data_IF_570225092953
#
_entry.id   IF_570225092953
#
_cell.length_a   1.000
_cell.length_b   1.000
_cell.length_c   1.000
_cell.angle_alpha   90.00
_cell.angle_beta   90.00
_cell.angle_gamma   90.00
#
_symmetry.space_group_name_H-M   'P 1'
#
loop_
_entity.id
_entity.type
_entity.pdbx_description
1 polymer ?
#
# COMPACT_ATOMS: atom_id res chain seq x y z
N UNK A 1 0.81 3.79 -14.08
CA UNK A 1 -0.38 2.42 -13.73
C UNK A 1 -1.66 3.15 -14.44
N UNK A 2 -2.04 2.48 -15.48
CA UNK A 2 -3.45 3.74 -15.80
C UNK A 2 -4.85 2.56 -14.99
N UNK A 3 -5.45 3.45 -14.54
CA UNK A 3 -6.87 3.00 -13.66
C UNK A 3 -8.03 3.40 -15.04
N UNK A 4 -8.24 2.64 -15.71
CA UNK A 4 -9.29 2.84 -16.65
C UNK A 4 -10.62 2.01 -16.12
N UNK A 5 -11.89 2.76 -15.71
CA UNK A 5 -12.79 2.63 -15.52
C UNK A 5 -13.01 1.68 -13.95
N UNK A 6 -14.65 1.62 -13.27
CA UNK A 6 -14.36 0.50 -12.19
C UNK A 6 -13.65 -0.66 -12.93
N UNK A 7 -13.41 -1.73 -11.86
CA UNK A 7 -12.47 -2.81 -12.33
C UNK A 7 -13.51 -3.64 -13.82
N UNK A 8 -12.83 -4.10 -14.74
CA UNK A 8 -11.38 -4.80 -14.87
C UNK A 8 -10.52 -3.30 -15.01
N UNK A 9 -11.12 -2.06 -15.07
CA UNK A 9 -9.61 -1.21 -15.91
C UNK A 9 -9.01 -0.71 -15.48
N UNK A 10 -8.18 -1.54 -14.49
CA UNK A 10 -6.33 -1.14 -14.28
C UNK A 10 -5.82 -1.96 -15.54
N UNK A 11 -5.22 -1.50 -16.26
CA UNK A 11 -4.54 -2.21 -17.36
C UNK A 11 -3.32 -2.24 -16.67
N UNK A 12 -2.76 -3.46 -16.35
CA UNK A 12 -1.53 -4.20 -16.94
C UNK A 12 -1.32 -4.27 -18.24
N UNK A 13 -0.95 -3.70 -19.21
CA UNK A 13 -0.89 -4.33 -20.60
C UNK A 13 0.59 -4.74 -20.58
N UNK A 14 1.28 -5.63 -20.45
CA UNK A 14 2.62 -6.14 -20.63
C UNK A 14 3.35 -6.16 -22.40
N UNK A 15 2.65 -5.68 -22.65
CA UNK A 15 3.04 -5.67 -24.14
C UNK A 15 3.55 -3.57 -23.98
N UNK A 16 2.60 -3.26 -23.81
CA UNK A 16 3.01 -1.83 -23.21
C UNK A 16 4.03 -1.19 -22.53
N UNK A 17 3.70 -1.95 -21.27
CA UNK A 17 4.39 -1.77 -20.08
C UNK A 17 5.14 -2.20 -19.49
N UNK A 18 6.42 -1.95 -19.78
CA UNK A 18 7.82 -3.05 -18.92
C UNK A 18 7.39 -3.27 -17.42
N UNK A 19 8.03 -4.61 -17.12
CA UNK A 19 7.60 -4.78 -15.29
C UNK A 19 8.54 -5.76 -14.99
N UNK A 20 8.95 -4.98 -13.81
CA UNK A 20 10.52 -5.11 -13.91
C UNK A 20 10.89 -6.64 -12.56
N UNK A 21 9.53 -7.41 -12.80
CA UNK A 21 9.57 -8.82 -12.28
C UNK A 21 10.17 -9.92 -13.35
N UNK A 22 9.81 -9.42 -14.45
CA UNK A 22 9.54 -10.29 -15.63
C UNK A 22 11.17 -10.30 -15.99
N UNK A 23 12.28 -9.00 -15.61
CA UNK A 23 13.55 -8.82 -15.36
C UNK A 23 14.43 -9.65 -14.93
N UNK A 24 13.62 -9.24 -13.70
CA UNK A 24 14.89 -10.68 -12.70
C UNK A 24 14.50 -12.07 -13.17
N UNK A 25 13.36 -12.49 -13.42
CA UNK A 25 12.94 -13.52 -14.28
C UNK A 25 13.99 -14.04 -15.00
N UNK A 26 14.02 -13.18 -16.31
CA UNK A 26 15.16 -13.32 -17.00
C UNK A 26 16.61 -13.05 -16.97
N UNK A 27 17.14 -12.99 -15.84
CA UNK A 27 17.81 -13.00 -15.57
C UNK A 27 18.57 -14.03 -14.32
N UNK A 28 17.24 -14.60 -13.92
CA UNK A 28 17.80 -15.84 -13.17
C UNK A 28 17.12 -16.05 -12.33
N UNK A 29 16.50 -14.81 -11.64
CA UNK A 29 15.88 -15.24 -10.23
C UNK A 29 14.45 -16.30 -10.28
N UNK A 30 14.16 -16.48 -9.44
CA UNK A 30 12.76 -17.16 -9.01
C UNK A 30 11.83 -16.16 -8.78
N UNK A 31 11.10 -15.83 -9.26
CA UNK A 31 10.00 -14.63 -9.07
C UNK A 31 8.42 -15.39 -8.56
N UNK A 32 8.53 -14.69 -7.28
CA UNK A 32 7.08 -14.86 -7.01
C UNK A 32 6.10 -13.41 -6.38
N UNK A 33 4.84 -13.67 -6.62
CA UNK A 33 3.81 -13.06 -5.72
C UNK A 33 2.67 -14.08 -5.15
N UNK A 34 2.52 -13.21 -4.47
CA UNK A 34 1.98 -13.79 -3.54
C UNK A 34 0.99 -12.35 -2.37
N UNK A 35 -0.49 -12.72 -2.70
CA UNK A 35 -1.34 -11.61 -2.15
C UNK A 35 -2.44 -11.14 -2.84
N UNK A 36 -2.60 -9.51 -2.63
CA UNK A 36 -3.61 -8.68 -3.22
C UNK A 36 -3.26 -8.96 -4.94
N UNK A 37 -3.76 -9.04 -5.71
CA UNK A 37 -3.02 -8.39 -6.91
C UNK A 37 -4.95 -7.06 -7.51
N UNK A 38 -4.33 -5.86 -8.08
CA UNK A 38 -5.50 -5.08 -8.19
C UNK A 38 -5.30 -4.14 -9.36
N UNK A 39 -4.60 -4.52 -10.59
CA UNK A 39 -3.86 -4.18 -11.18
C UNK A 39 -3.96 -4.41 -12.71
N UNK A 40 -5.11 -5.06 -12.70
CA UNK A 40 -6.24 -5.66 -14.29
C UNK A 40 -6.37 -7.33 -13.61
N UNK A 41 -6.84 -8.01 -14.76
CA UNK A 41 -7.73 -9.22 -14.84
C UNK A 41 -6.25 -10.10 -15.15
N UNK A 42 -5.24 -9.39 -15.56
CA UNK A 42 -4.16 -10.23 -16.22
C UNK A 42 -3.45 -10.16 -14.91
N UNK A 43 -2.89 -11.03 -14.71
CA UNK A 43 -1.98 -11.07 -13.14
C UNK A 43 -0.63 -11.36 -13.57
N UNK A 44 0.06 -11.91 -14.91
CA UNK A 44 1.08 -12.47 -15.38
C UNK A 44 1.94 -13.70 -14.81
N UNK A 45 0.43 -14.43 -14.49
CA UNK A 45 1.32 -15.77 -14.03
C UNK A 45 2.06 -16.63 -15.32
N UNK A 46 3.12 -17.36 -15.18
CA UNK A 46 3.99 -18.07 -15.76
C UNK A 46 4.51 -16.91 -16.61
N UNK A 47 4.22 -16.45 -17.18
CA UNK A 47 5.07 -15.28 -17.92
C UNK A 47 5.78 -13.87 -16.90
N UNK A 48 5.22 -13.71 -15.83
CA UNK A 48 6.36 -12.41 -15.11
C UNK A 48 6.65 -13.03 -13.89
N UNK A 49 5.89 -13.77 -13.63
CA UNK A 49 5.72 -15.12 -12.13
C UNK A 49 6.21 -16.21 -12.78
N UNK A 50 7.21 -17.24 -11.70
CA UNK A 50 7.46 -18.73 -11.81
C UNK A 50 6.35 -19.18 -10.76
N UNK A 51 6.15 -18.45 -9.58
CA UNK A 51 5.47 -18.94 -8.62
C UNK A 51 3.98 -17.38 -8.17
N UNK A 52 2.99 -17.84 -8.01
CA UNK A 52 2.12 -16.98 -7.82
C UNK A 52 0.77 -17.17 -7.30
N UNK A 53 0.02 -17.01 -6.18
CA UNK A 53 -0.71 -17.07 -5.25
C UNK A 53 -1.69 -16.00 -5.10
N UNK A 54 -2.56 -15.48 -5.89
CA UNK A 54 -3.21 -14.53 -5.69
C UNK A 54 -4.54 -14.48 -5.44
N UNK A 55 -5.19 -13.05 -4.63
CA UNK A 55 -6.30 -12.69 -4.56
C UNK A 55 -6.35 -11.65 -5.55
N UNK A 56 -6.92 -11.91 -7.04
CA UNK A 56 -7.45 -11.74 -8.14
C UNK A 56 -8.61 -10.57 -8.01
N UNK A 57 -8.89 -9.59 -7.53
CA UNK A 57 -9.79 -8.70 -7.18
C UNK A 57 -10.44 -8.11 -8.17
N UNK A 58 -10.15 -7.46 -9.12
CA UNK A 58 -10.21 -7.39 -10.73
C UNK A 58 -11.51 -8.25 -11.18
N UNK A 59 -10.90 -9.65 -11.05
CA UNK A 59 -11.23 -10.88 -12.00
C UNK A 59 -12.87 -11.32 -11.10
N UNK A 60 -12.54 -11.39 -10.12
CA UNK A 60 -13.38 -11.94 -8.97
C UNK A 60 -14.14 -10.96 -8.46
N UNK A 61 -15.17 -10.19 -9.08
CA UNK A 61 -16.08 -8.92 -8.37
C UNK A 61 -16.56 -9.32 -7.21
N UNK A 62 -17.59 -10.50 -6.99
CA UNK A 62 -18.17 -11.11 -5.94
C UNK A 62 -16.87 -11.27 -4.56
N UNK A 63 -15.94 -11.83 -4.68
CA UNK A 63 -14.98 -11.55 -3.89
C UNK A 63 -14.24 -10.49 -3.54
N UNK A 64 -14.32 -9.60 -4.35
CA UNK A 64 -13.99 -8.27 -4.40
C UNK A 64 -14.01 -7.36 -3.13
N UNK A 65 -14.84 -7.53 -2.27
CA UNK A 65 -14.90 -7.23 -0.73
C UNK A 65 -14.11 -8.08 0.47
N UNK A 66 -13.93 -9.44 0.35
CA UNK A 66 -13.16 -10.32 1.49
C UNK A 66 -11.63 -9.99 1.60
N UNK A 67 -11.62 -8.37 1.96
CA UNK A 67 -10.18 -8.28 2.44
C UNK A 67 -9.49 -8.92 3.41
N UNK A 68 -10.80 -9.65 4.43
CA UNK A 68 -9.48 -10.43 5.72
C UNK A 68 -10.04 -12.00 5.96
N UNK A 69 -10.87 -11.90 5.05
CA UNK A 69 -11.10 -13.91 5.30
C UNK A 69 -12.15 -14.57 3.97
N UNK A 70 -11.74 -15.78 3.67
CA UNK A 70 -12.34 -16.40 2.94
C UNK A 70 -12.08 -15.89 1.11
N UNK A 71 -11.18 -15.40 1.10
CA UNK A 71 -10.79 -15.32 -0.10
C UNK A 71 -10.65 -16.06 -1.27
N UNK A 72 -11.08 -15.79 -2.41
CA UNK A 72 -11.03 -17.11 -3.87
C UNK A 72 -9.33 -16.35 -4.22
N UNK A 73 -8.57 -17.46 -4.09
CA UNK A 73 -7.09 -17.64 -4.41
C UNK A 73 -6.76 -18.47 -5.42
N UNK A 74 -6.38 -17.81 -6.67
CA UNK A 74 -5.91 -18.22 -7.90
C UNK A 74 -4.15 -18.67 -7.55
N UNK A 75 -3.68 -20.07 -8.32
CA UNK A 75 -2.70 -20.02 -8.15
C UNK A 75 -2.25 -20.65 -10.10
N UNK A 76 -0.57 -19.30 -10.00
CA UNK A 76 -0.21 -19.60 -11.44
C UNK A 76 -1.32 -19.63 -12.58
N UNK A 77 -2.52 -19.09 -11.98
CA UNK A 77 -3.62 -18.19 -13.64
C UNK A 77 -4.35 -19.76 -13.51
N UNK A 78 -4.53 -20.40 -12.25
CA UNK A 78 -5.20 -21.53 -12.25
C UNK A 78 -6.60 -21.18 -11.74
N UNK A 79 -7.53 -22.04 -11.82
CA UNK A 79 -9.05 -21.91 -11.40
C UNK A 79 -9.19 -21.61 -9.84
N UNK A 80 -9.75 -20.17 -9.00
CA UNK A 80 -9.41 -19.93 -7.86
C UNK A 80 -10.29 -21.09 -6.91
N UNK A 81 -9.47 -20.76 -5.95
CA UNK A 81 -9.78 -21.71 -4.88
C UNK A 81 -10.56 -21.20 -3.24
N UNK A 82 -11.34 -21.40 -2.99
CA UNK A 82 -12.30 -20.58 -1.71
C UNK A 82 -10.77 -20.68 -0.71
N UNK A 83 -10.47 -20.26 -0.15
CA UNK A 83 -9.48 -20.23 1.14
C UNK A 83 -9.99 -19.59 2.10
N UNK A 84 -10.36 -20.54 3.28
CA UNK A 84 -10.91 -19.81 4.30
C UNK A 84 -9.55 -19.28 5.40
N UNK A 85 -10.21 -18.54 6.63
CA UNK A 85 -9.34 -18.03 7.44
C UNK A 85 -8.96 -16.66 7.57
N UNK A 86 -7.68 -15.99 8.29
CA UNK A 86 -7.68 -15.18 7.67
C UNK A 86 -5.91 -14.51 7.24
N UNK A 87 -6.51 -13.67 6.17
CA UNK A 87 -6.08 -13.22 4.73
C UNK A 87 -4.14 -13.45 4.93
N UNK A 88 -4.03 -12.43 5.89
CA UNK A 88 -2.72 -12.22 6.52
C UNK A 88 -2.04 -13.29 6.92
N UNK A 89 -2.34 -14.11 7.80
CA UNK A 89 -1.91 -15.34 7.92
C UNK A 89 -2.20 -16.62 6.99
N UNK A 90 -2.78 -16.66 5.58
CA UNK A 90 -2.79 -17.20 4.64
C UNK A 90 -1.26 -16.95 3.58
N UNK A 91 -1.09 -15.66 4.04
CA UNK A 91 -0.37 -14.64 2.70
C UNK A 91 1.07 -15.05 3.26
N UNK A 92 1.22 -15.06 4.77
CA UNK A 92 2.24 -14.91 5.75
C UNK A 92 3.01 -16.51 5.08
N UNK A 93 1.56 -17.48 5.57
CA UNK A 93 2.38 -18.90 5.38
C UNK A 93 2.25 -19.43 3.75
N UNK A 94 2.02 -18.78 3.34
CA UNK A 94 2.46 -19.35 1.43
C UNK A 94 3.98 -18.62 1.26
N UNK A 95 4.01 -17.56 1.96
CA UNK A 95 5.42 -16.80 1.94
C UNK A 95 6.98 -17.42 2.75
N UNK A 96 6.42 -18.05 3.93
CA UNK A 96 7.41 -18.44 4.63
C UNK A 96 7.49 -20.11 3.83
N UNK A 97 6.28 -20.46 3.47
CA UNK A 97 7.20 -21.79 2.74
C UNK A 97 7.81 -21.67 1.19
N UNK A 98 7.40 -20.50 0.88
CA UNK A 98 8.66 -20.47 -0.48
C UNK A 98 9.80 -19.88 0.10
N UNK A 99 10.24 -19.10 1.00
CA UNK A 99 11.46 -19.10 1.60
C UNK A 99 11.96 -20.32 2.21
N UNK A 100 11.45 -20.87 2.39
CA UNK A 100 11.80 -22.57 2.65
C UNK A 100 12.01 -23.35 1.78
N UNK A 101 12.00 -22.73 0.57
CA UNK A 101 11.97 -23.94 -0.74
C UNK A 101 11.21 -24.51 -1.26
N UNK A 102 9.21 -24.12 -0.93
CA UNK A 102 8.40 -24.62 -1.21
C UNK A 102 8.64 -23.80 -2.64
N UNK A 103 7.96 -24.87 -3.87
CA UNK A 103 7.72 -23.88 -5.10
C UNK A 103 8.65 -23.04 -5.81
N UNK A 104 10.24 -23.46 -5.57
CA UNK A 104 11.16 -22.73 -6.27
C UNK A 104 12.32 -23.76 -6.29
N UNK A 105 13.09 -23.70 -7.49
CA UNK A 105 14.39 -23.92 -7.18
C UNK A 105 15.42 -23.17 -6.12
N UNK A 106 16.14 -23.71 -5.26
CA UNK A 106 16.67 -23.05 -4.25
C UNK A 106 18.03 -22.90 -4.51
N UNK A 107 18.27 -23.51 -5.94
CA UNK A 107 19.73 -23.01 -6.51
C UNK A 107 19.91 -21.79 -6.90
N UNK A 108 18.64 -21.04 -7.45
CA UNK A 108 18.41 -19.79 -7.80
C UNK A 108 18.40 -18.71 -6.65
N UNK A 109 18.63 -17.34 -7.00
CA UNK A 109 18.29 -15.88 -6.27
C UNK A 109 16.96 -16.15 -6.75
N UNK A 110 15.91 -15.33 -5.33
CA UNK A 110 14.87 -15.41 -5.49
C UNK A 110 14.31 -14.03 -5.25
N UNK A 111 12.95 -13.58 -5.96
CA UNK A 111 12.22 -12.28 -5.88
C UNK A 111 10.64 -12.23 -5.22
N UNK A 112 10.16 -11.70 -4.22
CA UNK A 112 9.34 -12.20 -3.58
C UNK A 112 8.73 -10.96 -3.80
N UNK A 113 7.57 -10.53 -3.95
CA UNK A 113 6.76 -9.50 -3.84
C UNK A 113 5.20 -10.26 -3.22
N UNK A 114 5.16 -9.72 -1.61
CA UNK A 114 4.31 -10.02 -0.36
C UNK A 114 3.63 -9.07 -0.85
N UNK A 115 1.71 -8.93 -1.52
CA UNK A 115 1.05 -8.33 -1.57
C UNK A 115 -0.03 -8.18 -0.11
N UNK A 116 -0.05 -7.97 1.25
CA UNK A 116 -1.19 -8.03 2.11
C UNK A 116 -2.46 -7.08 1.48
N UNK A 117 -3.53 -7.69 2.19
CA UNK A 117 -4.40 -7.16 1.80
C UNK A 117 -4.73 -6.18 3.22
N UNK A 118 -4.37 -6.43 4.45
CA UNK A 118 -4.25 -5.76 5.49
C UNK A 118 -3.50 -4.84 5.19
N UNK A 119 -3.95 -3.43 5.84
CA UNK A 119 -4.63 -2.91 6.57
C UNK A 119 -5.79 -2.25 5.72
N UNK A 120 -6.00 -2.48 4.72
CA UNK A 120 -7.39 -1.38 4.17
C UNK A 120 -8.42 -1.85 4.74
N UNK A 121 -9.54 -0.70 4.35
CA UNK A 121 -10.73 -0.46 5.15
C UNK A 121 -11.60 -2.02 4.64
N UNK A 122 -11.97 -2.19 5.50
CA UNK A 122 -12.69 -2.15 6.80
C UNK A 122 -12.26 -2.38 8.23
N UNK A 123 -10.36 -2.54 8.01
CA UNK A 123 -9.44 -2.95 8.85
C UNK A 123 -9.56 -4.14 10.19
N UNK A 124 -10.86 -5.17 9.73
CA UNK A 124 -11.30 -5.98 10.38
C UNK A 124 -10.21 -6.71 10.88
N UNK A 125 -9.95 -6.83 12.39
CA UNK A 125 -8.78 -7.44 12.89
C UNK A 125 -8.92 -9.01 12.98
N UNK A 126 -7.83 -9.80 12.58
CA UNK A 126 -8.17 -11.20 13.37
C UNK A 126 -8.39 -11.58 14.44
N UNK A 127 -9.24 -12.40 14.97
CA UNK A 127 -10.45 -13.13 16.07
C UNK A 127 -9.66 -12.97 17.16
N UNK A 128 -8.15 -13.02 17.23
CA UNK A 128 -7.45 -13.26 18.04
C UNK A 128 -7.01 -11.65 18.30
N UNK A 129 -7.12 -11.04 17.99
CA UNK A 129 -7.05 -9.31 18.77
C UNK A 129 -7.96 -7.95 18.86
N UNK A 130 -9.13 -8.85 18.42
CA UNK A 130 -10.08 -8.17 18.72
C UNK A 130 -10.12 -7.78 20.09
N UNK A 131 -9.84 -7.86 21.36
CA UNK A 131 -9.99 -7.37 22.74
C UNK A 131 -8.52 -6.73 23.03
N UNK A 132 -7.50 -6.26 21.95
CA UNK A 132 -6.18 -5.83 21.89
C UNK A 132 -6.82 -4.01 22.13
N UNK A 133 -5.98 -3.35 23.11
CA UNK A 133 -6.05 -2.04 23.11
C UNK A 133 -7.42 -1.63 23.85
N UNK A 134 -7.82 -1.72 24.71
CA UNK A 134 -9.09 -1.72 25.13
C UNK A 134 -9.19 -0.17 25.99
N UNK A 135 -7.73 0.41 26.25
CA UNK A 135 -7.80 1.93 27.10
C UNK A 135 -7.13 2.83 26.03
N UNK A 136 -7.15 2.31 24.86
CA UNK A 136 -6.66 3.11 23.78
C UNK A 136 -6.82 4.53 23.87
N UNK A 137 -6.45 5.59 23.76
CA UNK A 137 -6.63 7.08 23.84
C UNK A 137 -6.31 7.78 22.27
N UNK A 138 -7.19 8.44 22.09
CA UNK A 138 -6.71 9.00 20.37
C UNK A 138 -6.50 10.46 20.72
N UNK A 139 -5.51 11.03 20.57
CA UNK A 139 -5.64 12.72 20.41
C UNK A 139 -6.11 13.20 19.05
N UNK A 140 -7.33 13.86 18.76
CA UNK A 140 -7.62 14.27 17.59
C UNK A 140 -6.77 15.16 17.02
N UNK A 141 -6.73 15.03 15.28
CA UNK A 141 -6.13 15.91 15.04
C UNK A 141 -6.84 17.88 14.94
N UNK A 142 -6.24 18.61 15.17
CA UNK A 142 -6.54 20.20 15.30
C UNK A 142 -7.46 20.58 14.35
N UNK A 143 -7.58 20.12 13.64
CA UNK A 143 -8.81 20.58 12.23
C UNK A 143 -9.14 19.49 11.66
N UNK A 144 -9.89 18.66 12.65
CA UNK A 144 -10.56 17.25 12.06
C UNK A 144 -11.81 17.89 11.81
N UNK A 145 -12.41 18.93 12.33
CA UNK A 145 -13.79 19.70 12.26
C UNK A 145 -13.17 20.70 11.66
N UNK A 146 -14.44 21.40 10.89
CA UNK A 146 -14.33 23.10 10.71
C UNK A 146 -14.38 24.05 11.47
N UNK A 147 -13.93 25.14 11.55
CA UNK A 147 -13.40 25.67 9.78
C UNK A 147 -11.80 25.14 10.03
N UNK A 148 -11.50 25.17 8.52
CA UNK A 148 -10.20 25.00 8.23
C UNK A 148 -9.50 26.35 7.54
N UNK A 149 -9.39 27.72 8.10
CA UNK A 149 -9.04 28.54 7.69
C UNK A 149 -7.72 28.96 6.83
N UNK A 150 -7.41 29.44 5.74
CA UNK A 150 -6.37 29.26 4.92
C UNK A 150 -5.87 27.86 3.80
N UNK A 151 -7.21 26.90 4.11
CA UNK A 151 -7.28 25.78 3.27
C UNK A 151 -7.75 25.79 2.00
N UNK A 152 -7.43 25.14 0.80
CA UNK A 152 -8.43 25.27 -0.02
C UNK A 152 -9.79 25.00 -0.26
N UNK A 153 -10.61 25.48 -0.62
CA UNK A 153 -11.99 25.48 -0.54
C UNK A 153 -12.60 23.83 -0.43
N UNK A 154 -12.45 23.11 -1.12
CA UNK A 154 -12.55 21.67 -1.07
C UNK A 154 -12.20 20.82 0.27
N UNK A 155 -11.26 21.77 1.17
CA UNK A 155 -10.83 21.18 2.34
C UNK A 155 -12.02 21.90 3.58
N UNK A 156 -11.93 23.22 3.29
CA UNK A 156 -12.69 23.81 4.14
C UNK A 156 -14.30 22.88 4.44
N UNK A 157 -14.75 22.63 3.06
CA UNK A 157 -16.13 21.72 2.55
C UNK A 157 -16.34 20.95 3.49
N UNK A 158 -14.73 19.93 3.72
CA UNK A 158 -15.09 18.98 4.68
C UNK A 158 -15.87 18.83 5.47
N UNK A 159 -17.02 17.85 5.61
CA UNK A 159 -17.87 17.52 6.58
C UNK A 159 -17.89 16.48 6.87
N UNK A 160 -16.99 15.35 6.98
CA UNK A 160 -16.85 14.36 7.48
C UNK A 160 -16.90 14.00 8.54
N UNK A 161 -16.70 14.82 9.65
CA UNK A 161 -16.15 14.53 11.04
C UNK A 161 -17.42 15.37 11.85
N UNK A 162 -17.87 15.29 12.65
CA UNK A 162 -18.65 16.13 13.79
C UNK A 162 -17.91 15.26 15.28
N UNK A 163 -18.34 16.50 16.27
CA UNK A 163 -18.32 16.06 17.80
C UNK A 163 -19.33 15.86 18.54
N UNK A 164 -19.20 14.52 18.75
CA UNK A 164 -19.97 13.82 19.87
C UNK A 164 -20.24 14.37 21.08
N UNK A 165 -21.48 14.08 21.91
CA UNK A 165 -21.90 15.08 23.07
C UNK A 165 -20.48 14.59 23.66
N UNK A 166 -19.75 14.16 23.63
CA UNK A 166 -18.50 13.82 24.96
C UNK A 166 -17.56 14.59 24.34
N UNK A 167 -17.54 15.31 23.10
CA UNK A 167 -16.59 15.99 22.29
C UNK A 167 -15.88 15.21 21.68
N UNK A 168 -15.92 13.81 21.61
CA UNK A 168 -15.22 12.75 20.17
C UNK A 168 -15.55 12.99 19.22
N UNK A 169 -14.78 12.84 17.79
CA UNK A 169 -14.68 12.70 16.38
C UNK A 169 -15.50 11.83 16.26
N UNK A 170 -16.82 11.91 15.58
CA UNK A 170 -17.40 10.69 14.96
C UNK A 170 -18.10 10.88 13.71
N UNK A 171 -17.65 10.26 12.75
CA UNK A 171 -17.74 10.01 11.17
C UNK A 171 -19.48 10.62 10.72
N UNK A 172 -19.94 11.64 10.19
CA UNK A 172 -21.12 12.46 10.08
C UNK A 172 -22.02 11.19 8.79
N UNK A 173 -22.75 10.74 9.28
CA UNK A 173 -23.75 10.46 9.05
C UNK A 173 -23.89 9.62 7.22
N UNK A 174 -22.93 8.62 7.48
CA UNK A 174 -22.84 7.74 6.07
C UNK A 174 -22.07 7.32 4.97
N UNK A 175 -21.64 8.53 4.85
CA UNK A 175 -19.97 7.85 3.96
C UNK A 175 -19.02 6.93 4.34
N UNK A 176 -19.02 6.23 5.72
CA UNK A 176 -18.50 5.30 6.25
C UNK A 176 -19.13 4.21 6.46
N UNK A 177 -20.37 4.32 6.83
CA UNK A 177 -21.47 3.29 6.94
C UNK A 177 -22.21 2.79 5.99
N UNK A 178 -22.52 3.28 4.53
CA UNK A 178 -22.91 2.60 3.94
C UNK A 178 -22.49 1.46 2.79
N UNK A 179 -20.84 1.82 3.11
CA UNK A 179 -20.49 0.22 2.25
C UNK A 179 -19.81 -0.92 3.01
N UNK A 180 -21.22 -0.83 4.42
CA UNK A 180 -21.20 -1.78 5.54
C UNK A 180 -22.35 -3.37 4.70
N UNK A 181 -22.06 -3.66 3.69
CA UNK A 181 -22.87 -4.65 2.98
C UNK A 181 -21.50 -5.41 3.50
N UNK A 182 -22.15 -6.97 3.70
CA UNK A 182 -21.71 -8.02 4.46
C UNK A 182 -20.44 -7.93 5.22
N UNK A 183 -20.96 -7.28 6.58
CA UNK A 183 -19.67 -7.77 7.15
C UNK A 183 -18.79 -6.45 8.07
N UNK A 184 -18.92 -5.43 7.12
CA UNK A 184 -17.99 -4.59 7.13
C UNK A 184 -18.30 -3.39 8.36
N UNK A 185 -18.95 -3.75 9.77
CA UNK A 185 -19.49 -3.04 10.83
C UNK A 185 -18.27 -2.69 11.43
N UNK A 186 -18.58 -1.50 12.15
CA UNK A 186 -17.44 -0.92 13.03
C UNK A 186 -17.79 -1.56 14.19
N UNK A 187 -16.34 -2.34 14.47
CA UNK A 187 -16.27 -3.21 16.08
C UNK A 187 -16.76 -2.22 17.18
N UNK A 188 -16.14 -1.22 17.39
CA UNK A 188 -15.77 -0.48 18.25
C UNK A 188 -16.57 0.90 18.64
N UNK A 189 -17.78 0.77 17.48
CA UNK A 189 -18.76 1.97 16.90
C UNK A 189 -18.19 2.86 16.18
N UNK A 190 -18.24 4.08 15.81
CA UNK A 190 -18.07 5.26 14.80
C UNK A 190 -17.14 6.03 15.02
N UNK A 191 -16.45 6.42 16.62
CA UNK A 191 -15.85 6.95 16.91
C UNK A 191 -14.48 7.30 16.56
N UNK A 192 -13.55 8.00 16.40
CA UNK A 192 -12.31 8.27 16.07
C UNK A 192 -11.85 7.17 16.47
N UNK A 193 -11.84 7.20 18.10
CA UNK A 193 -11.16 6.15 18.96
C UNK A 193 -11.33 4.54 18.53
N UNK A 194 -12.80 4.26 18.25
CA UNK A 194 -13.14 3.50 17.74
C UNK A 194 -12.33 2.86 16.55
N UNK A 195 -12.40 3.47 15.52
CA UNK A 195 -11.91 3.12 14.11
C UNK A 195 -10.46 2.93 14.00
N UNK A 196 -9.78 3.97 15.05
CA UNK A 196 -8.25 3.84 15.07
C UNK A 196 -7.68 2.66 16.04
N UNK A 197 -8.34 2.07 16.90
CA UNK A 197 -8.71 1.24 17.78
C UNK A 197 -8.67 -0.34 16.76
N UNK A 198 -9.81 -0.19 16.33
CA UNK A 198 -9.34 -1.73 14.98
C UNK A 198 -8.37 -1.48 13.95
N UNK A 199 -7.64 0.08 13.45
CA UNK A 199 -6.86 -0.13 12.80
C UNK A 199 -6.01 -1.18 13.13
N UNK A 200 -5.49 -0.66 14.73
CA UNK A 200 -4.13 -0.85 15.18
C UNK A 200 -4.46 -2.26 15.70
N UNK A 201 -5.29 -2.98 15.74
CA UNK A 201 -5.59 -4.15 15.79
C UNK A 201 -5.67 -5.17 14.44
N UNK A 202 -5.62 -4.94 13.76
CA UNK A 202 -5.93 -5.24 12.55
C UNK A 202 -4.37 -5.26 12.29
N UNK A 203 -3.65 -4.12 12.62
CA UNK A 203 -1.50 -4.20 12.33
C UNK A 203 -0.97 -5.33 13.26
N UNK A 204 -1.59 -5.80 14.30
CA UNK A 204 -1.08 -6.52 14.91
C UNK A 204 -0.66 -7.68 14.23
N UNK A 205 -1.55 -8.52 13.62
CA UNK A 205 -1.77 -9.59 12.52
C UNK A 205 -0.45 -9.51 11.39
N UNK A 206 -0.56 -8.46 11.18
CA UNK A 206 0.41 -7.58 10.12
C UNK A 206 1.56 -7.63 10.61
N UNK A 207 2.03 -7.04 11.74
CA UNK A 207 3.14 -7.85 12.33
C UNK A 207 3.60 -8.88 12.59
N UNK A 208 3.36 -9.97 13.41
CA UNK A 208 3.42 -10.74 13.19
C UNK A 208 3.36 -11.65 12.00
N UNK A 209 3.19 -11.56 10.88
CA UNK A 209 3.25 -11.84 10.20
C UNK A 209 4.57 -11.68 9.30
N UNK A 210 5.19 -10.56 9.70
CA UNK A 210 6.42 -9.89 9.04
C UNK A 210 7.31 -10.39 10.42
N UNK A 211 7.22 -10.86 11.38
CA UNK A 211 7.74 -10.99 12.20
C UNK A 211 7.99 -13.07 12.00
N UNK A 212 7.09 -13.25 11.26
CA UNK A 212 7.31 -15.11 11.12
C UNK A 212 8.08 -14.81 9.63
N UNK A 213 8.34 -14.03 8.70
CA UNK A 213 8.99 -13.77 7.56
C UNK A 213 10.27 -13.85 7.91
N UNK A 214 10.80 -12.69 8.58
CA UNK A 214 12.43 -12.69 9.56
C UNK A 214 12.18 -13.73 10.00
N UNK A 215 12.02 -14.51 10.53
CA UNK A 215 12.16 -15.27 11.11
C UNK A 215 12.76 -16.76 10.18
N UNK A 216 11.74 -17.14 8.96
CA UNK A 216 12.02 -17.79 8.01
C UNK A 216 13.36 -17.05 7.52
N UNK A 217 13.48 -15.96 6.87
CA UNK A 217 14.62 -15.84 6.76
C UNK A 217 16.17 -16.14 7.51
N UNK A 218 16.16 -16.11 9.38
CA UNK A 218 16.91 -16.10 9.86
C UNK A 218 17.40 -17.75 10.03
N UNK A 219 16.36 -18.62 9.92
CA UNK A 219 16.15 -20.26 10.37
C UNK A 219 17.16 -20.47 9.15
N UNK A 220 16.59 -20.59 7.83
CA UNK A 220 17.26 -20.77 6.51
C UNK A 220 18.22 -20.06 6.59
N UNK A 221 19.33 -18.91 7.02
CA UNK A 221 20.75 -18.41 7.00
C UNK A 221 20.52 -17.76 5.58
N UNK A 222 19.21 -17.58 5.00
CA UNK A 222 18.94 -16.17 4.37
C UNK A 222 18.91 -14.70 4.39
N UNK A 223 19.12 -14.47 5.99
CA UNK A 223 18.41 -13.31 6.19
C UNK A 223 19.50 -12.30 6.08
N UNK A 224 21.36 -12.64 6.11
CA UNK A 224 21.88 -11.52 5.84
C UNK A 224 22.20 -11.45 4.10
N UNK A 225 21.96 -12.12 2.82
CA UNK A 225 21.80 -12.25 2.09
C UNK A 225 20.72 -11.76 1.02
N UNK A 226 19.66 -11.35 1.70
CA UNK A 226 18.13 -10.70 1.56
C UNK A 226 17.87 -9.41 1.81
N UNK A 227 17.91 -8.95 0.39
CA UNK A 227 17.07 -7.07 0.90
C UNK A 227 15.74 -7.43 1.57
N UNK A 228 15.30 -6.69 2.76
CA UNK A 228 13.78 -6.68 3.01
C UNK A 228 13.49 -5.49 3.12
N UNK A 229 12.21 -4.94 2.37
CA UNK A 229 11.64 -4.16 2.28
C UNK A 229 10.13 -4.08 2.19
N UNK A 230 9.88 -3.55 3.33
CA UNK A 230 8.70 -3.63 4.20
C UNK A 230 8.12 -1.71 3.93
N UNK A 231 6.89 -1.34 2.98
CA UNK A 231 6.18 -0.65 2.89
C UNK A 231 4.74 -0.82 2.30
N UNK A 232 4.28 0.28 2.19
CA UNK A 232 2.77 0.28 1.76
C UNK A 232 2.43 0.93 0.65
N UNK A 233 1.63 1.09 -0.19
CA UNK A 233 1.17 2.02 -1.34
C UNK A 233 0.64 3.43 -0.73
N UNK A 234 0.44 3.48 -0.11
CA UNK A 234 0.24 5.03 0.68
C UNK A 234 0.11 5.69 2.06
N UNK A 235 -0.39 6.97 2.56
CA UNK A 235 -0.76 7.12 3.76
C UNK A 235 -2.39 6.98 3.85
N UNK A 236 -2.42 7.09 5.17
CA UNK A 236 -3.82 6.94 5.54
C UNK A 236 -4.44 8.35 6.32
N UNK A 237 -5.52 9.06 6.42
CA UNK A 237 -6.00 9.97 6.90
C UNK A 237 -6.76 9.35 8.28
N UNK A 238 -6.92 9.56 9.38
CA UNK A 238 -7.25 9.86 10.53
C UNK A 238 -8.21 11.16 11.27
N UNK A 239 -8.55 12.07 10.21
CA UNK A 239 -9.30 13.02 10.61
C UNK A 239 -8.10 14.73 10.07
N UNK A 240 -7.22 13.99 9.85
CA UNK A 240 -6.42 15.13 9.39
C UNK A 240 -6.39 15.93 8.07
N UNK A 241 -6.60 17.09 8.54
CA UNK A 241 -7.57 18.21 7.35
C UNK A 241 -9.16 17.79 7.36
N UNK A 242 -9.41 17.45 8.38
CA UNK A 242 -10.97 16.22 8.26
C UNK A 242 -11.13 15.33 6.96
N UNK A 243 -10.19 14.76 6.62
CA UNK A 243 -10.46 13.63 5.87
C UNK A 243 -10.07 12.24 6.75
N UNK A 244 -11.00 11.48 6.07
CA UNK A 244 -10.71 10.13 6.31
C UNK A 244 -10.44 8.88 5.06
N UNK A 245 -9.35 8.32 5.14
CA UNK A 245 -8.68 7.62 3.81
C UNK A 245 -7.41 8.18 3.13
N UNK A 246 -7.26 8.14 1.76
CA UNK A 246 -6.18 8.45 0.60
C UNK A 246 -6.62 9.52 -0.07
N UNK A 247 -6.25 9.72 -1.03
CA UNK A 247 -6.34 10.72 -2.21
C UNK A 247 -5.48 11.97 -2.15
N UNK A 248 -5.85 13.01 -0.86
CA UNK A 248 -5.51 14.20 -0.43
C UNK A 248 -3.99 14.31 -0.50
N UNK A 249 -2.87 15.70 -1.21
CA UNK A 249 -2.16 15.69 -1.46
C UNK A 249 -1.35 16.12 -0.04
N UNK A 250 -1.64 15.83 1.15
CA UNK A 250 -1.23 15.96 2.46
C UNK A 250 -0.41 14.53 2.96
N UNK A 251 0.13 14.84 4.21
CA UNK A 251 1.85 13.46 4.53
C UNK A 251 0.82 12.39 4.76
N UNK A 252 -0.31 12.69 5.45
CA UNK A 252 -1.01 11.48 6.24
C UNK A 252 -1.81 10.67 5.14
N UNK A 253 -1.97 11.03 4.48
CA UNK A 253 -2.65 10.30 2.78
C UNK A 253 -1.62 9.71 1.73
N UNK A 254 -0.44 10.19 1.67
CA UNK A 254 0.74 10.19 0.94
C UNK A 254 1.78 9.51 1.35
N UNK A 255 2.18 9.81 2.27
CA UNK A 255 3.15 9.30 3.13
C UNK A 255 2.97 7.49 3.84
N UNK A 256 3.98 6.46 3.16
CA UNK A 256 4.06 5.45 3.41
C UNK A 256 5.49 5.18 4.20
N UNK A 257 5.41 4.04 5.42
CA UNK A 257 6.13 3.69 6.12
C UNK A 257 7.35 3.13 4.58
N UNK A 258 8.60 3.06 5.28
CA UNK A 258 9.55 2.40 4.91
C UNK A 258 10.82 1.80 5.45
N UNK A 259 10.84 0.80 5.79
CA UNK A 259 11.78 -0.26 6.40
C UNK A 259 12.64 -1.11 5.78
N UNK A 260 13.61 -0.74 5.13
CA UNK A 260 14.89 -1.42 4.84
C UNK A 260 15.85 -1.91 5.88
N UNK A 261 15.98 -3.23 5.00
CA UNK A 261 17.01 -4.03 6.18
C UNK A 261 17.62 -5.09 5.27
N UNK A 262 18.87 -5.01 5.30
CA UNK A 262 20.13 -6.70 4.92
C UNK A 262 21.02 -5.81 5.92
N UNK A 263 21.42 -7.24 6.97
CA UNK A 263 22.73 -7.06 7.70
C UNK A 263 24.01 -7.17 6.98
N UNK A 264 24.88 -5.91 7.51
CA UNK A 264 26.23 -5.87 6.80
C UNK A 264 25.90 -5.26 5.66
N UNK A 265 25.01 -4.83 4.74
CA UNK A 265 24.77 -3.73 3.79
C UNK A 265 23.98 -2.80 3.87
N UNK A 266 22.99 -2.66 4.67
CA UNK A 266 22.09 -1.90 5.06
C UNK A 266 22.62 -1.32 6.37
N UNK A 267 22.88 0.19 7.06
CA UNK A 267 23.19 0.28 8.18
C UNK A 267 21.97 0.24 8.94
N UNK A 268 22.24 -0.15 10.02
CA UNK A 268 21.22 -0.25 11.36
C UNK A 268 20.92 0.60 12.29
N UNK A 269 19.57 0.66 12.89
CA UNK A 269 19.16 1.62 13.17
C UNK A 269 19.15 3.08 12.86
N UNK A 270 19.64 3.82 11.60
CA UNK A 270 19.19 4.72 11.11
C UNK A 270 17.87 5.26 10.80
N UNK A 271 17.65 6.73 10.63
CA UNK A 271 16.78 7.16 10.22
C UNK A 271 16.51 8.18 9.12
N UNK A 272 16.37 7.94 7.95
CA UNK A 272 16.39 9.00 6.85
C UNK A 272 15.28 9.92 6.53
N UNK A 273 15.58 11.57 6.42
CA UNK A 273 14.65 12.35 6.80
C UNK A 273 14.41 12.87 5.01
N UNK A 274 15.07 12.29 4.25
CA UNK A 274 14.93 13.09 2.80
C UNK A 274 13.44 12.37 2.44
N UNK A 275 12.69 12.58 1.39
CA UNK A 275 11.45 11.79 0.51
C UNK A 275 12.20 11.00 -0.46
N UNK A 276 11.53 10.31 -0.56
CA UNK A 276 11.99 8.48 -1.32
C UNK A 276 10.64 8.44 -1.82
N UNK A 277 10.33 8.18 -2.85
CA UNK A 277 9.80 7.89 -4.01
C UNK A 277 9.31 6.19 -3.85
N UNK A 278 8.03 5.81 -4.36
CA UNK A 278 7.68 4.36 -5.03
C UNK A 278 8.80 4.14 -6.34
N UNK A 279 8.94 5.00 -6.90
CA UNK A 279 9.72 4.81 -8.55
C UNK A 279 11.32 4.62 -7.93
N UNK A 280 11.45 4.89 -6.86
CA UNK A 280 13.46 4.51 -6.25
C UNK A 280 13.34 3.26 -5.82
N UNK A 281 12.25 2.80 -5.78
CA UNK A 281 12.16 1.47 -4.98
C UNK A 281 12.99 0.15 -6.35
N UNK A 282 12.43 0.41 -7.71
CA UNK A 282 12.78 -0.84 -8.86
C UNK A 282 14.74 -0.02 -8.74
N UNK A 283 14.70 0.80 -9.31
CA UNK A 283 16.25 0.83 -9.13
C UNK A 283 16.87 0.72 -8.70
N UNK A 284 16.53 0.83 -7.22
CA UNK A 284 17.47 0.03 -5.82
C UNK A 284 17.45 -1.55 -6.17
N UNK A 285 16.24 -1.86 -6.30
CA UNK A 285 16.16 -3.23 -6.67
C UNK A 285 16.93 -4.08 -7.46
N UNK A 286 17.37 -3.14 -8.57
CA UNK A 286 18.03 -3.44 -9.71
C UNK A 286 19.93 -3.38 -9.46
N UNK A 287 20.17 -2.50 -8.34
CA UNK A 287 21.17 -2.26 -8.07
C UNK A 287 21.65 -3.19 -7.06
N UNK A 288 20.53 -3.74 -5.95
CA UNK A 288 21.13 -4.56 -4.72
C UNK A 288 21.14 -6.17 -5.61
N UNK A 289 20.60 -6.14 -7.01
CA UNK A 289 20.80 -7.73 -7.80
C UNK A 289 21.85 -7.35 -8.34
N UNK A 290 23.00 -6.34 -8.66
CA UNK A 290 23.71 -6.52 -9.89
C UNK A 290 23.41 -6.35 -11.37
N UNK A 291 21.84 -5.98 -11.18
CA UNK A 291 21.54 -5.36 -12.93
C UNK A 291 21.87 -4.45 -13.22
N UNK A 292 21.66 -4.62 -14.54
CA UNK A 292 21.65 -3.01 -15.32
C UNK A 292 19.78 -3.09 -15.39
N UNK A 293 19.58 -1.56 -15.47
CA UNK A 293 18.55 -0.86 -15.69
C UNK A 293 17.86 -1.42 -17.58
N UNK A 294 16.65 -2.00 -17.55
CA UNK A 294 16.56 -2.59 -18.20
C UNK A 294 15.93 -1.48 -19.78
N UNK A 295 15.35 0.09 -19.24
CA UNK A 295 15.00 1.04 -19.53
C UNK A 295 15.49 2.18 -18.68
N UNK A 296 15.06 3.66 -18.95
CA UNK A 296 15.11 4.62 -18.46
C UNK A 296 14.44 4.75 -17.14
N UNK A 297 14.42 4.74 -16.42
CA UNK A 297 13.54 4.62 -15.00
C UNK A 297 13.87 6.36 -14.37
N UNK A 298 12.55 6.37 -13.95
CA UNK A 298 12.14 8.07 -13.32
C UNK A 298 12.88 8.23 -11.59
N UNK A 299 13.86 7.11 -11.21
CA UNK A 299 13.67 6.92 -10.01
C UNK A 299 14.97 6.80 -9.52
N UNK A 300 15.59 7.12 -8.71
CA UNK A 300 16.97 6.98 -8.24
C UNK A 300 17.18 5.97 -7.02
N UNK A 301 18.63 5.41 -7.17
CA UNK A 301 19.29 4.54 -6.50
C UNK A 301 19.17 4.77 -5.03
N UNK A 302 18.53 4.23 -3.90
CA UNK A 302 18.96 4.88 -2.64
C UNK A 302 19.89 4.66 -1.97
N UNK A 303 20.72 3.19 -2.43
CA UNK A 303 21.60 2.46 -1.95
C UNK A 303 22.91 3.25 -1.06
N UNK A 304 23.15 4.63 -1.20
CA UNK A 304 23.57 5.72 -0.80
C UNK A 304 23.19 6.13 0.78
N UNK A 305 21.83 6.47 0.32
CA UNK A 305 21.21 6.96 1.91
C UNK A 305 21.01 5.39 2.81
N UNK A 306 20.69 4.39 2.32
CA UNK A 306 20.73 2.89 2.62
C UNK A 306 22.23 2.91 4.01
N UNK A 307 23.22 3.23 3.66
CA UNK A 307 24.83 3.68 3.83
C UNK A 307 25.14 4.55 4.93
N UNK A 308 24.08 5.97 4.07
CA UNK A 308 24.47 6.78 4.88
C UNK A 308 23.36 7.43 5.01
N UNK A 309 22.43 7.57 6.12
CA UNK A 309 21.14 8.16 6.31
C UNK A 309 21.08 9.52 5.87
N UNK A 310 21.90 10.54 6.28
CA UNK A 310 22.75 11.64 6.13
C UNK A 310 23.33 11.96 4.87
N UNK A 311 23.23 11.16 4.29
CA UNK A 311 24.21 11.30 2.54
C UNK A 311 23.51 12.79 1.85
N UNK A 312 24.14 13.20 0.89
CA UNK A 312 23.69 14.34 0.28
C UNK A 312 22.29 13.79 -0.52
N UNK A 313 21.29 14.52 -0.86
CA UNK A 313 20.37 13.73 -1.67
C UNK A 313 19.75 15.32 -2.25
N UNK A 314 19.81 15.06 -2.97
CA UNK A 314 18.77 16.30 -3.83
C UNK A 314 18.08 15.97 -4.60
N UNK A 315 17.49 14.88 -5.14
CA UNK A 315 16.28 14.13 -5.85
C UNK A 315 14.70 14.43 -5.25
N UNK A 316 14.12 15.43 -5.59
CA UNK A 316 12.81 15.54 -5.61
C UNK A 316 12.00 14.43 -5.80
N UNK A 317 11.14 14.39 -5.16
CA UNK A 317 9.86 13.32 -5.23
C UNK A 317 8.54 13.81 -6.03
N UNK A 318 8.05 13.45 -7.44
CA UNK A 318 6.81 13.97 -7.72
C UNK A 318 6.12 12.89 -7.13
N UNK A 319 4.58 13.37 -7.30
CA UNK A 319 3.40 12.77 -6.93
C UNK A 319 2.39 13.06 -7.76
N UNK A 320 1.53 12.20 -7.93
CA UNK A 320 0.19 13.24 -8.41
C UNK A 320 -1.27 11.89 -8.40
N UNK A 321 -2.00 12.41 -8.47
CA UNK A 321 -3.24 12.29 -8.44
C UNK A 321 -4.33 12.85 -9.65
N UNK A 322 -4.28 12.14 -10.45
CA UNK A 322 -5.44 12.51 -11.95
C UNK A 322 -6.54 12.35 -11.94
N UNK A 323 -7.08 12.03 -10.83
CA UNK A 323 -8.56 10.95 -11.15
C UNK A 323 -8.74 10.28 -11.88
N UNK A 324 -9.96 10.28 -12.70
CA UNK A 324 -10.06 9.43 -13.71
C UNK A 324 -9.56 9.68 -15.22
N UNK A 325 -8.65 10.88 -15.10
CA UNK A 325 -8.21 11.18 -16.93
C UNK A 325 -6.81 11.84 -16.43
N UNK A 326 -6.34 11.56 -17.83
CA UNK A 326 -4.94 11.60 -17.82
C UNK A 326 -4.37 12.53 -19.48
N UNK A 327 -2.97 12.59 -18.73
CA UNK A 327 -2.29 13.44 -20.01
C UNK A 327 -3.44 14.60 -20.56
N UNK A 328 -3.36 14.62 -21.65
CA UNK A 328 -3.77 16.03 -22.31
C UNK A 328 -5.30 16.34 -21.52
N UNK A 329 -6.10 15.42 -21.06
CA UNK A 329 -7.29 16.08 -20.57
C UNK A 329 -6.91 16.47 -18.68
N UNK A 330 -6.04 16.47 -18.78
CA UNK A 330 -5.97 17.20 -17.37
C UNK A 330 -5.13 18.69 -17.72
N UNK A 331 -5.39 19.30 -18.56
CA UNK A 331 -5.23 20.60 -18.92
C UNK A 331 -5.66 21.76 -18.72
N UNK A 332 -7.01 21.40 -18.51
CA UNK A 332 -7.93 22.48 -17.87
C UNK A 332 -8.49 21.85 -16.62
N UNK A 333 -7.96 22.40 -15.62
CA UNK A 333 -8.20 22.27 -14.09
C UNK A 333 -9.55 22.63 -13.72
N UNK A 334 -11.02 22.13 -13.44
CA UNK A 334 -11.75 21.91 -13.56
C UNK A 334 -12.08 22.83 -11.73
N UNK A 335 -12.50 23.66 -11.97
CA UNK A 335 -13.35 24.65 -10.90
C UNK A 335 -14.30 23.28 -9.90
N UNK A 336 -14.96 23.03 -10.34
CA UNK A 336 -16.49 22.07 -9.85
C UNK A 336 -15.98 21.39 -9.24
N UNK A 337 -16.66 20.89 -7.83
CA UNK A 337 -16.95 19.21 -7.47
C UNK A 337 -17.23 18.48 -8.41
N UNK A 338 -17.12 17.47 -8.40
CA UNK A 338 -18.23 16.34 -9.41
C UNK A 338 -17.39 16.70 -10.73
N UNK A 339 -16.56 16.95 -11.24
CA UNK A 339 -15.94 17.22 -12.95
C UNK A 339 -15.21 15.72 -12.88
N UNK A 340 -14.74 15.04 -13.74
CA UNK A 340 -13.86 14.01 -14.17
C UNK A 340 -12.59 13.77 -13.35
N UNK A 341 -12.21 14.92 -13.18
CA UNK A 341 -10.65 15.15 -12.49
C UNK A 341 -10.95 15.26 -11.09
N UNK A 342 -11.96 15.49 -10.47
CA UNK A 342 -12.36 15.47 -8.97
C UNK A 342 -12.70 13.29 -8.94
N UNK A 343 -11.98 12.90 -7.73
CA UNK A 343 -12.48 11.86 -7.25
C UNK A 343 -12.67 11.45 -5.60
N UNK A 344 -13.39 11.60 -5.31
CA UNK A 344 -14.67 11.98 -4.15
C UNK A 344 -14.00 13.12 -3.77
N UNK A 345 -15.07 13.90 -4.43
CA UNK A 345 -14.72 15.59 -4.16
C UNK A 345 -13.04 16.39 -3.61
N UNK A 346 -12.17 14.97 -4.10
CA UNK A 346 -11.14 15.98 -4.34
C UNK A 346 -10.77 16.22 -5.90
N UNK A 347 -10.04 17.21 -6.00
CA UNK A 347 -9.38 17.16 -7.59
C UNK A 347 -8.22 16.82 -7.66
N UNK A 348 -7.62 17.20 -8.88
CA UNK A 348 -6.84 16.35 -9.28
C UNK A 348 -5.63 17.42 -8.89
N UNK A 349 -4.09 16.82 -8.32
CA UNK A 349 -2.98 17.39 -7.97
C UNK A 349 -1.98 16.91 -8.50
N UNK A 350 -1.07 17.38 -8.65
CA UNK A 350 0.55 17.34 -8.55
C UNK A 350 1.47 17.77 -7.34
N UNK A 351 1.97 17.11 -6.72
CA UNK A 351 3.18 17.78 -5.40
C UNK A 351 4.53 16.91 -5.59
N UNK A 352 5.23 17.88 -5.33
CA UNK A 352 6.88 18.03 -5.27
C UNK A 352 7.61 18.22 -4.27
N UNK A 353 7.75 16.92 -3.45
CA UNK A 353 8.99 17.11 -2.21
C UNK A 353 10.12 17.33 -2.61
N UNK A 354 10.56 18.26 -1.73
CA UNK A 354 12.31 18.21 -1.34
C UNK A 354 12.93 18.91 -0.34
N UNK A 355 13.30 18.06 0.38
CA UNK A 355 14.04 18.34 1.56
C UNK A 355 12.88 18.34 2.84
N UNK A 356 12.76 19.56 3.42
CA UNK A 356 11.43 19.68 4.37
C UNK A 356 10.45 20.26 3.56
N UNK A 357 10.48 20.62 2.52
CA UNK A 357 9.31 21.27 1.55
C UNK A 357 8.42 20.65 0.88
N UNK A 358 7.35 20.91 0.52
CA UNK A 358 6.56 20.44 -0.29
C UNK A 358 5.68 21.64 -1.05
N UNK A 359 5.61 21.24 -2.30
CA UNK A 359 4.94 22.26 -3.01
C UNK A 359 3.83 21.66 -3.98
N UNK A 360 2.48 22.19 -3.21
CA UNK A 360 1.16 21.23 -4.22
C UNK A 360 0.38 22.15 -5.20
N UNK A 361 0.15 21.36 -6.39
CA UNK A 361 -0.59 22.71 -7.18
C UNK A 361 -2.10 21.46 -7.34
#
# INVERSE_FOLDING_TARGET
MRMEGEYPGSAYDPEVLPFWPKVFRKNGYVTAQIGKWHTGVDTGANRDWDYQVVWNRPRYIENAGNYFYDQLLETNGGDPVMTSGYSTDNYTNLAVDFINGKHRDESKPWYLWLCYSGVHSPYTPAERHREEYPDIKVTPPADIVSPRAGKPKYVQDRDLWELGPDGEPRINGGEGMERTKAGHKPIHGNSLTGWVRQYHQAVIALDEGVGKVMQALRVSGQLDNTLVVFTSDQGYAWGQHGFKTKLAPYDATIRSPLIVSMPGKVSAGEVCQHPIGGTDLPVTFFSFAGLDLPWKMHGHDITPLLKNAKDDWDHPVLTTLLGAKYGSETRDIPSEPGSPLHLRGIPWWISLAEGRYKYIR
#
